data_IF_316616508093
#
_entry.id   IF_316616508093
#
_cell.length_a   1.000
_cell.length_b   1.000
_cell.length_c   1.000
_cell.angle_alpha   90.00
_cell.angle_beta   90.00
_cell.angle_gamma   90.00
#
_symmetry.space_group_name_H-M   'P 1'
#
loop_
_entity.id
_entity.type
_entity.pdbx_description
1 polymer ?
#
# COMPACT_ATOMS: atom_id res chain seq x y z
N UNK A 1 14.60 -9.83 -4.55
CA UNK A 1 13.52 -8.64 -4.26
C UNK A 1 13.80 -7.97 -3.29
N UNK A 2 14.46 -8.02 -1.98
CA UNK A 2 14.12 -7.22 -0.90
C UNK A 2 15.46 -5.70 -1.78
N UNK A 3 16.07 -6.10 -2.26
CA UNK A 3 17.33 -5.01 -3.01
C UNK A 3 16.91 -4.24 -3.92
N UNK A 4 15.74 -4.87 -4.90
CA UNK A 4 14.90 -4.59 -5.57
C UNK A 4 13.93 -3.12 -5.48
N UNK A 5 13.26 -3.59 -4.50
CA UNK A 5 12.26 -2.76 -3.48
C UNK A 5 13.06 -1.66 -2.79
N UNK A 6 14.16 -1.70 -2.12
CA UNK A 6 14.94 -0.67 -1.39
C UNK A 6 15.19 0.11 -2.95
N UNK A 7 15.58 -0.18 -3.84
CA UNK A 7 15.85 0.51 -5.52
C UNK A 7 14.80 1.01 -5.95
N UNK A 8 13.60 0.94 -5.87
CA UNK A 8 12.44 1.55 -6.58
C UNK A 8 11.96 2.55 -4.88
N UNK A 9 11.88 2.04 -3.96
CA UNK A 9 11.65 2.90 -2.74
C UNK A 9 12.66 4.23 -2.66
N UNK A 10 13.98 4.52 -3.82
CA UNK A 10 14.50 5.19 -3.54
C UNK A 10 14.37 6.40 -4.77
N UNK A 11 14.17 6.02 -5.64
CA UNK A 11 13.29 6.23 -6.95
C UNK A 11 12.58 7.83 -6.48
N UNK A 12 11.40 6.94 -5.57
CA UNK A 12 10.12 7.97 -4.83
C UNK A 12 10.47 8.51 -3.84
N UNK A 13 11.92 8.38 -3.43
CA UNK A 13 11.98 9.59 -2.23
C UNK A 13 11.36 8.85 -0.69
N UNK A 14 11.44 7.28 -0.71
CA UNK A 14 11.08 6.78 0.87
C UNK A 14 12.23 6.82 1.31
N UNK A 15 12.22 7.25 2.49
CA UNK A 15 13.68 6.94 3.31
C UNK A 15 13.50 6.14 3.73
N UNK A 16 13.17 4.98 4.53
CA UNK A 16 13.38 3.99 4.77
C UNK A 16 12.16 2.60 4.34
N UNK A 17 13.10 1.45 4.70
CA UNK A 17 11.81 0.40 4.01
C UNK A 17 11.94 -0.78 4.69
N UNK A 18 11.16 -1.10 5.70
CA UNK A 18 10.98 -2.65 6.65
C UNK A 18 10.38 -3.68 5.79
N UNK A 19 11.17 -5.14 6.25
CA UNK A 19 10.38 -5.82 5.90
C UNK A 19 10.02 -6.64 6.62
N UNK A 20 8.73 -6.99 7.23
CA UNK A 20 8.54 -8.24 8.46
C UNK A 20 9.00 -9.51 8.34
N UNK A 21 9.17 -9.86 7.09
CA UNK A 21 9.84 -11.07 7.17
C UNK A 21 8.69 -12.36 7.22
N UNK A 22 7.32 -11.85 6.82
CA UNK A 22 6.07 -13.18 6.26
C UNK A 22 6.42 -13.36 4.96
N UNK A 23 6.01 -14.54 4.80
CA UNK A 23 6.49 -15.74 3.56
C UNK A 23 5.43 -15.36 3.03
N UNK A 24 5.86 -14.94 1.61
CA UNK A 24 4.81 -14.86 0.24
C UNK A 24 4.70 -16.23 -0.02
N UNK A 25 2.96 -15.96 -0.69
CA UNK A 25 1.97 -16.71 -0.65
C UNK A 25 1.34 -17.12 0.63
N UNK A 26 1.75 -16.82 1.97
CA UNK A 26 1.05 -17.52 2.78
C UNK A 26 0.75 -16.39 3.84
N UNK A 27 0.67 -15.08 3.84
CA UNK A 27 0.33 -14.25 4.47
C UNK A 27 -0.90 -14.24 4.92
N UNK A 28 -0.79 -14.57 6.39
CA UNK A 28 -2.51 -14.01 7.10
C UNK A 28 -2.56 -12.87 7.82
N UNK A 29 -4.05 -12.16 8.44
CA UNK A 29 -3.71 -11.12 9.08
C UNK A 29 -3.91 -11.74 10.43
N UNK A 30 -2.94 -12.42 11.05
CA UNK A 30 -2.80 -12.86 12.06
C UNK A 30 -2.82 -11.48 13.28
N UNK A 31 -2.52 -12.61 14.11
CA UNK A 31 -2.02 -11.60 15.43
C UNK A 31 -0.81 -10.91 15.48
N UNK A 32 0.33 -11.71 14.89
CA UNK A 32 1.78 -11.57 15.10
C UNK A 32 1.60 -10.27 14.31
N UNK A 33 1.27 -10.72 12.50
CA UNK A 33 1.17 -9.44 11.60
C UNK A 33 0.53 -8.01 12.41
N UNK A 34 -0.80 -8.29 12.63
CA UNK A 34 -1.52 -7.00 13.62
C UNK A 34 -0.53 -6.54 14.54
N UNK A 35 0.41 -6.97 15.03
CA UNK A 35 1.11 -6.74 16.22
C UNK A 35 2.12 -6.47 15.85
N UNK A 36 3.21 -5.87 14.91
CA UNK A 36 4.02 -5.41 14.05
C UNK A 36 3.52 -4.89 13.15
N UNK A 37 2.36 -4.63 12.57
CA UNK A 37 2.00 -3.39 11.79
C UNK A 37 1.59 -2.34 12.86
N UNK A 38 1.08 -2.89 14.01
CA UNK A 38 0.51 -2.05 15.57
C UNK A 38 1.95 -1.71 15.67
N UNK A 39 2.84 -2.26 15.76
CA UNK A 39 4.08 -1.69 16.54
C UNK A 39 4.95 -0.23 15.77
N UNK A 40 5.07 -0.33 13.84
CA UNK A 40 5.35 0.66 13.64
C UNK A 40 4.97 1.58 13.19
N UNK A 41 3.09 1.25 13.57
CA UNK A 41 2.05 2.49 13.28
C UNK A 41 2.55 3.73 14.40
N UNK A 42 2.71 3.10 15.63
CA UNK A 42 3.25 3.55 16.74
C UNK A 42 4.60 3.85 16.75
N UNK A 43 5.22 3.50 16.36
CA UNK A 43 6.58 4.28 16.03
C UNK A 43 6.73 5.37 14.93
N UNK A 44 5.96 5.22 14.10
CA UNK A 44 6.31 6.37 12.74
C UNK A 44 5.53 7.17 12.78
N UNK A 45 4.37 6.85 13.83
CA UNK A 45 2.98 8.39 14.29
C UNK A 45 2.14 8.55 12.80
N UNK A 46 1.84 7.81 11.95
CA UNK A 46 1.54 8.55 10.75
C UNK A 46 0.49 9.44 10.66
N UNK A 47 0.69 10.44 9.76
CA UNK A 47 -0.71 11.07 9.48
C UNK A 47 -1.52 10.51 8.53
N UNK A 48 -0.97 10.03 7.40
CA UNK A 48 -1.60 8.71 6.50
C UNK A 48 -1.03 7.60 6.46
N UNK A 49 -2.00 6.72 5.94
CA UNK A 49 -1.37 4.97 5.91
C UNK A 49 -2.14 4.66 4.19
N UNK A 50 -0.60 4.46 3.60
CA UNK A 50 -1.78 3.74 2.17
C UNK A 50 -1.36 2.06 2.16
N UNK A 51 -2.82 1.54 2.30
CA UNK A 51 -2.75 0.18 2.43
C UNK A 51 -3.79 -0.26 1.14
N UNK A 52 -3.25 -2.10 0.90
CA UNK A 52 -4.27 -2.60 -0.03
C UNK A 52 -5.32 -2.66 0.62
N UNK A 53 -6.39 -2.56 -0.62
CA UNK A 53 -7.86 -3.22 0.17
C UNK A 53 -8.20 -4.42 0.62
N UNK A 54 -8.83 -4.66 1.82
CA UNK A 54 -9.15 -5.85 1.76
C UNK A 54 -10.07 -6.82 0.98
N UNK A 55 -10.77 -6.00 0.56
CA UNK A 55 -12.25 -6.00 -0.32
C UNK A 55 -11.52 -6.77 -1.74
N UNK A 56 -12.57 -8.00 -2.33
CA UNK A 56 -12.27 -8.72 -3.58
C UNK A 56 -12.80 -7.62 -4.51
N UNK A 57 -12.04 -7.16 -5.69
CA UNK A 57 -12.36 -6.81 -7.19
C UNK A 57 -13.07 -8.21 -7.91
N UNK A 58 -14.10 -8.48 -8.08
CA UNK A 58 -15.21 -9.70 -8.81
C UNK A 58 -14.67 -9.26 -9.75
N UNK A 59 -14.87 -8.39 -10.46
CA UNK A 59 -14.58 -7.74 -11.85
C UNK A 59 -13.28 -8.07 -12.85
N UNK A 60 -12.34 -7.96 -11.93
CA UNK A 60 -10.95 -7.98 -11.94
C UNK A 60 -9.74 -8.83 -10.65
N UNK A 61 -9.79 -10.30 -11.11
CA UNK A 61 -9.73 -11.36 -9.82
C UNK A 61 -8.18 -10.87 -9.76
N UNK A 62 -7.59 -10.89 -10.96
CA UNK A 62 -5.83 -10.46 -10.38
C UNK A 62 -5.16 -9.49 -9.83
N UNK A 63 -6.02 -8.49 -9.29
CA UNK A 63 -5.85 -7.22 -7.97
C UNK A 63 -6.45 -7.66 -6.96
N UNK A 64 -7.25 -8.86 -6.96
CA UNK A 64 -7.48 -9.53 -5.51
C UNK A 64 -6.61 -10.34 -4.82
N UNK A 65 -5.46 -10.17 -5.24
CA UNK A 65 -4.23 -11.23 -4.79
C UNK A 65 -4.34 -11.63 -3.08
N UNK A 66 -4.64 -12.75 -3.11
CA UNK A 66 -4.69 -13.34 -1.40
C UNK A 66 -3.58 -12.87 0.18
N UNK A 67 -2.69 -12.31 -0.20
CA UNK A 67 -1.78 -11.39 0.21
C UNK A 67 -1.84 -10.73 0.33
N UNK A 68 -2.14 -9.54 -1.09
CA UNK A 68 -2.45 -8.65 -0.65
C UNK A 68 -3.68 -7.91 -0.15
N UNK A 69 -4.80 -8.47 -0.13
CA UNK A 69 -6.18 -8.81 0.96
C UNK A 69 -5.70 -8.83 2.15
N UNK A 70 -5.41 -9.78 2.66
CA UNK A 70 -4.75 -10.29 3.76
C UNK A 70 -3.82 -9.74 4.36
N UNK A 71 -2.53 -8.80 4.06
CA UNK A 71 -1.87 -7.54 4.43
C UNK A 71 -2.85 -6.16 5.04
N UNK A 72 -3.85 -6.13 4.00
CA UNK A 72 -4.56 -4.77 3.77
C UNK A 72 -5.68 -4.77 5.14
N UNK A 73 -6.08 -6.43 5.11
CA UNK A 73 -7.23 -6.73 6.16
C UNK A 73 -6.30 -6.44 7.65
N UNK A 74 -5.09 -6.75 7.84
CA UNK A 74 -4.01 -6.96 9.09
C UNK A 74 -3.90 -5.38 8.98
N UNK A 75 -3.66 -4.49 8.53
CA UNK A 75 -3.21 -3.28 8.55
C UNK A 75 -4.86 -2.29 9.04
N UNK A 76 -6.55 -2.60 8.13
CA UNK A 76 -7.08 -2.53 9.13
C UNK A 76 -7.13 -2.41 9.89
N UNK A 77 -6.98 -3.71 10.98
CA UNK A 77 -7.06 -4.15 12.05
C UNK A 77 -6.24 -3.25 12.99
N UNK A 78 -5.12 -3.17 12.33
CA UNK A 78 -4.15 -2.65 13.12
C UNK A 78 -4.26 -0.86 13.12
N UNK A 79 -4.69 -0.22 12.57
CA UNK A 79 -5.05 0.96 12.78
C UNK A 79 -6.30 1.01 13.27
N UNK A 80 -7.33 0.16 13.50
CA UNK A 80 -8.77 -0.15 14.48
C UNK A 80 -8.93 -1.48 14.42
N UNK A 81 -8.79 -1.74 15.88
CA UNK A 81 -8.64 -1.00 17.24
C UNK A 81 -7.15 -0.74 17.31
N UNK A 82 -6.28 -1.56 17.40
CA UNK A 82 -5.29 -2.65 17.48
C UNK A 82 -3.97 -1.00 18.37
N UNK A 83 -3.31 -0.12 17.19
CA UNK A 83 -2.42 0.80 17.52
C UNK A 83 -3.31 2.21 18.66
N UNK A 84 -4.47 2.37 18.26
CA UNK A 84 -5.06 3.51 18.79
C UNK A 84 -5.79 2.81 20.32
N UNK A 85 -5.47 1.72 20.87
CA UNK A 85 -5.89 1.02 22.11
C UNK A 85 -4.73 0.83 22.94
N UNK A 86 -4.10 1.11 23.91
CA UNK A 86 -3.22 1.18 24.86
C UNK A 86 -3.29 -0.25 25.18
N UNK A 87 -4.43 -1.26 25.41
CA UNK A 87 -4.61 -2.05 26.18
C UNK A 87 -4.44 -3.49 25.00
N UNK A 88 -4.24 -2.97 23.99
CA UNK A 88 -4.08 -3.94 22.42
C UNK A 88 -2.44 -4.08 22.90
N UNK A 89 -2.41 -5.83 22.03
CA UNK A 89 -0.74 -5.97 22.25
C UNK A 89 0.33 -5.38 23.43
N UNK A 90 -0.37 -5.36 24.80
CA UNK A 90 0.27 -4.45 25.53
C UNK A 90 1.68 -4.95 26.17
N UNK A 91 2.85 -5.78 25.33
CA UNK A 91 3.85 -5.69 25.85
C UNK A 91 4.55 -4.44 24.67
N UNK A 92 3.97 -3.77 23.53
CA UNK A 92 3.99 -2.57 22.89
C UNK A 92 4.56 -1.18 23.58
N UNK A 93 3.56 -1.37 25.01
CA UNK A 93 3.52 -0.46 25.61
C UNK A 93 4.24 -0.89 26.64
N UNK A 94 3.97 -1.52 27.13
CA UNK A 94 5.16 -1.99 28.44
C UNK A 94 6.41 -1.84 28.55
N UNK A 95 7.41 -3.09 27.33
CA UNK A 95 8.23 -3.36 26.98
C UNK A 95 9.32 -2.63 26.28
N UNK A 96 8.31 -1.76 25.20
CA UNK A 96 8.48 -1.04 24.35
C UNK A 96 8.66 0.38 24.25
N UNK A 97 7.48 0.79 25.33
CA UNK A 97 7.14 2.06 25.62
C UNK A 97 6.70 2.68 24.05
N UNK A 98 6.09 2.27 23.49
CA UNK A 98 5.49 2.75 22.62
C UNK A 98 4.31 3.25 22.63
N UNK A 99 3.38 4.09 23.16
CA UNK A 99 2.49 4.78 23.38
C UNK A 99 1.41 4.63 21.73
N UNK A 100 -0.01 4.37 22.18
CA UNK A 100 -0.85 4.16 21.02
C UNK A 100 -1.02 5.40 20.18
N UNK A 101 -1.78 5.10 19.06
CA UNK A 101 -1.53 6.30 18.72
C UNK A 101 -2.37 5.96 16.87
N UNK A 102 -3.46 7.23 16.79
CA UNK A 102 -4.47 7.49 15.62
C UNK A 102 -4.15 7.57 14.41
N UNK A 103 -3.99 6.90 13.52
CA UNK A 103 -3.97 7.38 12.11
C UNK A 103 -5.37 7.70 11.75
N UNK A 104 -5.15 9.37 11.45
CA UNK A 104 -6.30 10.54 10.91
C UNK A 104 -6.95 9.77 9.25
N UNK A 105 -5.71 9.27 8.75
CA UNK A 105 -5.94 9.15 7.07
C UNK A 105 -6.21 7.39 6.70
N UNK A 106 -6.64 7.00 6.20
CA UNK A 106 -6.28 5.72 5.64
C UNK A 106 -7.09 5.83 3.98
N UNK A 107 -6.12 5.07 3.08
CA UNK A 107 -6.43 5.07 1.71
C UNK A 107 -6.00 3.75 1.06
N UNK A 108 -6.91 2.99 0.62
CA UNK A 108 -7.02 1.83 0.20
C UNK A 108 -6.75 1.75 -1.05
N UNK A 109 -5.73 1.29 -1.84
CA UNK A 109 -5.46 0.74 -3.39
C UNK A 109 -6.30 -0.33 -3.44
N UNK A 110 -6.55 0.01 -4.85
CA UNK A 110 -6.98 -1.67 -5.49
C UNK A 110 -8.84 -2.01 -4.96
N UNK A 111 -8.79 -1.04 -4.48
CA UNK A 111 -10.19 -1.10 -4.33
C UNK A 111 -11.50 -0.78 -5.04
N UNK A 112 -12.21 -1.97 -5.31
CA UNK A 112 -13.71 -2.21 -5.93
C UNK A 112 -14.32 -1.08 -5.72
N UNK A 113 -14.01 0.51 -5.00
CA UNK A 113 -15.13 1.34 -4.59
C UNK A 113 -13.87 2.26 -4.63
N UNK A 114 -13.29 3.55 -5.40
CA UNK A 114 -12.70 4.24 -5.42
C UNK A 114 -13.48 5.70 -5.00
N UNK A 115 -13.05 6.29 -4.36
CA UNK A 115 -13.92 7.80 -3.96
C UNK A 115 -12.91 8.81 -3.84
N UNK A 116 -11.74 8.67 -3.87
CA UNK A 116 -10.85 9.47 -4.51
C UNK A 116 -9.63 9.79 -5.24
N UNK A 117 -9.03 10.59 -6.34
CA UNK A 117 -8.47 10.43 -6.84
C UNK A 117 -7.04 11.00 -6.82
N UNK A 118 -5.94 11.06 -7.48
CA UNK A 118 -5.07 11.77 -7.24
C UNK A 118 -4.20 11.66 -8.89
N UNK A 119 -4.49 13.30 -9.49
CA UNK A 119 -3.69 13.33 -10.88
C UNK A 119 -1.88 12.99 -9.91
N UNK A 120 -1.31 12.03 -11.24
CA UNK A 120 -0.30 11.48 -11.08
C UNK A 120 0.87 11.71 -12.47
N UNK A 121 0.48 12.71 -13.82
CA UNK A 121 0.49 12.84 -14.66
C UNK A 121 2.63 12.94 -14.67
N UNK A 122 2.36 14.51 -13.78
CA UNK A 122 3.95 14.82 -14.10
C UNK A 122 4.62 13.97 -12.79
N UNK A 123 4.12 12.66 -12.62
CA UNK A 123 5.19 11.82 -11.39
C UNK A 123 5.46 10.52 -12.70
N UNK A 124 4.55 10.16 -13.55
CA UNK A 124 4.69 8.95 -14.24
C UNK A 124 5.96 8.33 -14.47
N UNK A 125 6.99 9.17 -14.96
CA UNK A 125 8.14 8.80 -15.14
C UNK A 125 8.77 8.44 -14.40
N UNK A 126 8.84 8.70 -13.14
CA UNK A 126 9.56 8.70 -11.63
C UNK A 126 8.85 7.22 -11.34
N UNK A 127 7.39 6.97 -11.76
CA UNK A 127 6.77 5.80 -11.28
C UNK A 127 7.26 4.58 -12.33
N UNK A 128 7.30 4.94 -13.31
CA UNK A 128 7.86 4.03 -14.32
C UNK A 128 9.49 3.71 -14.37
N UNK A 129 10.19 4.27 -13.53
CA UNK A 129 11.60 4.44 -13.24
C UNK A 129 11.85 3.22 -11.68
N UNK A 130 10.63 3.44 -11.03
CA UNK A 130 10.41 3.06 -9.78
C UNK A 130 9.82 1.29 -9.68
N UNK A 131 9.17 0.97 -10.94
CA UNK A 131 8.29 0.00 -11.42
C UNK A 131 9.61 -1.06 -12.17
N UNK A 132 10.32 -0.17 -12.95
CA UNK A 132 11.79 -0.83 -13.41
C UNK A 132 12.67 -1.47 -12.78
N UNK A 133 12.80 -0.60 -11.39
CA UNK A 133 13.65 -1.04 -10.41
C UNK A 133 13.42 -2.97 -9.87
N UNK A 134 12.31 -3.43 -10.16
CA UNK A 134 11.75 -4.43 -10.08
C UNK A 134 11.97 -5.51 -11.24
N UNK A 135 13.68 -5.16 -11.65
CA UNK A 135 13.79 -6.04 -12.97
C UNK A 135 13.64 -7.62 -13.13
N UNK A 136 13.89 -8.67 -11.88
CA UNK A 136 13.56 -9.79 -11.87
C UNK A 136 12.00 -10.02 -12.03
N UNK A 137 11.10 -9.32 -12.18
CA UNK A 137 9.92 -9.34 -11.93
C UNK A 137 8.87 -9.23 -13.37
N UNK A 138 10.03 -8.13 -13.84
CA UNK A 138 9.44 -7.50 -15.28
C UNK A 138 10.18 -8.40 -16.33
N UNK A 139 9.42 -9.07 -17.09
CA UNK A 139 10.09 -9.48 -18.37
C UNK A 139 10.04 -8.54 -19.89
N UNK A 140 9.20 -7.56 -20.03
CA UNK A 140 9.16 -6.80 -20.89
C UNK A 140 9.12 -5.15 -19.97
N UNK A 141 9.37 -4.42 -20.50
CA UNK A 141 8.95 -3.26 -19.57
C UNK A 141 7.71 -2.34 -20.65
N UNK A 142 8.20 -2.49 -21.72
CA UNK A 142 7.54 -1.38 -22.69
C UNK A 142 5.97 -2.31 -22.50
N UNK A 143 5.51 -3.35 -22.44
CA UNK A 143 4.13 -4.14 -22.56
C UNK A 143 3.74 -3.42 -20.61
N UNK A 144 4.75 -3.01 -19.75
CA UNK A 144 4.33 -2.68 -18.63
C UNK A 144 3.85 -0.87 -18.64
N UNK A 145 4.40 -0.18 -19.42
CA UNK A 145 3.84 0.94 -19.34
C UNK A 145 2.65 1.17 -20.19
N UNK A 146 2.60 0.70 -21.26
CA UNK A 146 1.29 0.70 -21.85
C UNK A 146 -0.25 0.14 -21.31
N UNK A 147 0.02 -0.64 -20.14
CA UNK A 147 -1.02 -1.50 -19.25
C UNK A 147 -0.77 -0.21 -17.99
N UNK A 148 0.19 0.00 -17.44
CA UNK A 148 0.15 1.18 -16.47
C UNK A 148 -0.64 2.36 -17.33
N UNK A 149 -0.03 3.16 -18.09
CA UNK A 149 -0.58 4.35 -18.65
C UNK A 149 -2.12 3.87 -19.12
N UNK A 150 -2.84 2.80 -19.32
CA UNK A 150 -4.06 2.05 -19.88
C UNK A 150 -4.93 2.20 -18.66
N UNK A 151 -4.52 1.97 -17.06
CA UNK A 151 -5.16 2.19 -15.79
C UNK A 151 -5.23 3.11 -15.51
N UNK A 152 -4.18 4.22 -15.45
CA UNK A 152 -4.06 5.27 -14.62
C UNK A 152 -5.02 6.20 -15.97
N UNK A 153 -5.27 6.30 -16.91
CA UNK A 153 -6.15 7.16 -17.69
C UNK A 153 -7.84 6.54 -17.77
N UNK A 154 -7.62 5.37 -17.51
CA UNK A 154 -8.99 5.11 -17.09
C UNK A 154 -9.46 5.55 -15.94
N UNK A 155 -8.47 5.93 -15.04
CA UNK A 155 -8.84 6.20 -13.61
C UNK A 155 -9.08 7.53 -13.60
N UNK A 156 -8.38 8.89 -14.56
CA UNK A 156 -8.30 9.93 -15.25
C UNK A 156 -9.69 10.21 -15.46
N UNK A 157 -9.83 9.49 -16.36
CA UNK A 157 -11.57 9.57 -17.08
C UNK A 157 -12.30 9.67 -15.89
N UNK A 158 -12.23 8.02 -15.21
CA UNK A 158 -13.52 8.33 -14.19
C UNK A 158 -13.65 9.73 -13.48
N UNK A 159 -12.52 10.12 -13.12
CA UNK A 159 -12.08 11.44 -12.03
C UNK A 159 -12.71 12.56 -12.65
N UNK A 160 -13.38 12.18 -14.08
CA UNK A 160 -13.31 13.57 -14.83
C UNK A 160 -11.92 14.93 -15.27
N UNK A 161 -10.93 14.28 -15.24
CA UNK A 161 -9.72 15.01 -15.67
C UNK A 161 -9.71 15.42 -17.40
N UNK A 162 -8.72 16.04 -17.64
CA UNK A 162 -8.79 16.44 -19.07
C UNK A 162 -8.33 15.16 -19.87
N UNK A 163 -8.48 15.17 -20.86
CA UNK A 163 -7.75 13.63 -22.04
C UNK A 163 -5.96 14.08 -22.10
N UNK A 164 -5.74 13.18 -21.64
CA UNK A 164 -4.03 13.17 -21.24
C UNK A 164 -3.63 12.81 -19.88
N UNK A 165 -4.21 13.08 -19.48
CA UNK A 165 -3.75 13.08 -17.70
C UNK A 165 -4.33 11.53 -17.14
N UNK A 166 -3.61 11.65 -16.22
CA UNK A 166 -3.00 10.24 -15.65
C UNK A 166 -3.65 10.46 -13.66
N UNK A 167 -4.32 9.39 -13.42
CA UNK A 167 -4.60 9.35 -12.25
C UNK A 167 -4.86 7.90 -11.56
N UNK A 168 -4.47 7.99 -10.09
CA UNK A 168 -4.20 6.97 -9.39
C UNK A 168 -5.55 7.05 -8.51
N UNK A 169 -6.25 5.63 -7.84
CA UNK A 169 -7.76 5.75 -7.34
C UNK A 169 -7.62 4.80 -5.99
N UNK A 170 -8.31 5.60 -5.10
CA UNK A 170 -8.27 5.31 -3.73
C UNK A 170 -9.17 5.12 -3.29
N UNK A 171 -9.71 4.26 -2.30
CA UNK A 171 -10.87 4.83 -1.45
C UNK A 171 -10.35 5.03 0.10
N UNK A 172 -11.19 6.30 0.47
CA UNK A 172 -10.80 6.79 1.87
C UNK A 172 -11.81 6.93 2.42
#
# INVERSE_FOLDING_TARGET
RQREQRAAAAVVGVRDVLFLGYTDGDVNPSQDLRRDISRLIRQVRPQRMLIQSPDRKWEHIPASHPDHMAAGEAAIRAVYPDARNPFAHPTLLQDEGLEDWVVPEVWMMASPHPNHFVDVTDSFEDKMRAIGAHSSQLPAPEIIEDKVRTWLSAAAAEAGLPEGRLAEAFQV
#
